data_IF_490604787784
#
_entry.id   IF_490604787784
#
_cell.length_a   1.000
_cell.length_b   1.000
_cell.length_c   1.000
_cell.angle_alpha   90.00
_cell.angle_beta   90.00
_cell.angle_gamma   90.00
#
_symmetry.space_group_name_H-M   'P 1'
#
loop_
_entity.id
_entity.type
_entity.pdbx_description
1 polymer ?
#
# COMPACT_ATOMS: atom_id res chain seq x y z
N UNK A 1 7.46 17.77 -3.70
CA UNK A 1 8.05 16.73 -4.11
C UNK A 1 6.98 16.59 -5.35
N UNK A 2 7.06 15.07 -6.10
CA UNK A 2 6.71 14.23 -6.87
C UNK A 2 6.43 12.93 -6.30
N UNK A 3 4.50 13.01 -5.57
CA UNK A 3 4.65 12.07 -5.26
C UNK A 3 3.42 10.65 -6.12
N UNK A 4 3.98 9.63 -6.35
CA UNK A 4 3.37 8.57 -7.04
C UNK A 4 2.64 7.86 -5.50
N UNK A 5 1.36 7.92 -5.58
CA UNK A 5 0.54 7.57 -4.49
C UNK A 5 -0.51 6.00 -4.93
N UNK A 6 0.04 5.21 -4.71
CA UNK A 6 -0.77 4.04 -4.92
C UNK A 6 -1.76 3.47 -3.49
N UNK A 7 -3.52 3.20 -4.30
CA UNK A 7 -4.05 2.83 -3.47
C UNK A 7 -4.89 4.49 -3.02
N UNK A 8 -4.88 5.46 -3.45
CA UNK A 8 -5.28 6.40 -3.64
C UNK A 8 -7.04 6.44 -3.05
N UNK A 9 -7.81 5.93 -3.75
CA UNK A 9 -9.38 5.55 -3.02
C UNK A 9 -9.01 5.15 -1.99
N UNK A 10 -8.05 4.34 -0.89
CA UNK A 10 -8.48 3.81 0.06
C UNK A 10 -8.66 4.47 1.49
N UNK A 11 -9.11 3.64 2.70
CA UNK A 11 -9.22 5.19 3.45
C UNK A 11 -7.80 5.61 4.09
N UNK A 12 -6.65 5.02 4.44
CA UNK A 12 -5.14 5.81 4.57
C UNK A 12 -4.54 6.53 3.22
N UNK A 13 -5.12 6.22 1.92
CA UNK A 13 -4.58 6.81 0.57
C UNK A 13 -5.51 8.19 0.50
N UNK A 14 -6.92 8.34 1.03
CA UNK A 14 -7.41 9.75 1.14
C UNK A 14 -6.79 10.65 1.94
N UNK A 15 -5.93 10.30 3.24
CA UNK A 15 -5.53 10.93 4.00
C UNK A 15 -3.98 11.49 3.46
N UNK A 16 -3.87 10.63 2.97
CA UNK A 16 -2.19 10.77 2.26
C UNK A 16 -2.28 12.28 1.44
N UNK A 17 -3.15 11.46 0.24
CA UNK A 17 -3.68 12.69 -0.64
C UNK A 17 -3.60 13.92 0.09
N UNK A 18 -4.87 14.20 1.26
CA UNK A 18 -5.00 15.71 1.25
C UNK A 18 -3.75 16.44 2.14
N UNK A 19 -3.17 15.88 3.02
CA UNK A 19 -1.89 16.13 3.19
C UNK A 19 -1.25 16.23 2.53
N UNK A 20 -0.90 16.05 1.15
CA UNK A 20 0.40 15.76 0.61
C UNK A 20 -0.37 17.26 -0.54
N UNK A 21 -1.10 16.86 -0.83
CA UNK A 21 -1.56 18.28 -1.43
C UNK A 21 -2.03 19.80 -0.74
N UNK A 22 -2.13 19.71 0.67
CA UNK A 22 -2.15 20.35 1.51
C UNK A 22 -0.66 21.61 2.02
N UNK A 23 0.61 20.14 1.73
CA UNK A 23 1.74 20.65 1.57
C UNK A 23 2.47 21.02 0.64
N UNK A 24 1.53 21.34 -0.23
CA UNK A 24 2.06 22.34 -1.74
C UNK A 24 2.74 20.82 -2.71
N UNK A 25 2.28 19.27 -1.92
CA UNK A 25 3.20 18.71 -2.82
C UNK A 25 2.44 18.21 -4.54
N UNK A 26 2.82 17.73 -5.70
CA UNK A 26 1.97 17.48 -6.55
C UNK A 26 2.13 15.65 -6.49
N UNK A 27 0.80 15.13 -6.66
CA UNK A 27 0.42 13.62 -6.57
C UNK A 27 -0.21 13.33 -7.79
N UNK A 28 0.34 12.20 -8.14
CA UNK A 28 0.03 11.32 -8.94
C UNK A 28 -0.58 10.17 -8.13
N UNK A 29 -2.16 10.12 -7.99
CA UNK A 29 -3.09 8.83 -7.55
C UNK A 29 -3.05 7.67 -8.53
N UNK A 30 -2.57 6.06 -7.58
CA UNK A 30 -2.82 5.17 -8.88
C UNK A 30 -4.60 4.49 -8.18
N UNK A 31 -5.28 4.33 -8.94
CA UNK A 31 -6.24 2.83 -8.25
C UNK A 31 -6.63 2.20 -9.57
N UNK A 32 -7.30 1.32 -9.74
CA UNK A 32 -8.11 0.80 -10.68
C UNK A 32 -9.44 1.21 -10.83
N UNK A 33 -10.22 2.20 -9.92
CA UNK A 33 -11.25 3.01 -10.30
C UNK A 33 -10.99 4.05 -9.30
N UNK A 34 -11.34 5.21 -10.37
CA UNK A 34 -10.84 6.57 -9.50
C UNK A 34 -11.89 7.70 -9.70
N UNK A 35 -13.07 7.04 -9.71
CA UNK A 35 -14.05 7.80 -9.81
C UNK A 35 -14.93 8.86 -8.77
N UNK A 36 -14.55 8.44 -7.60
CA UNK A 36 -14.59 9.09 -6.03
C UNK A 36 -13.67 9.67 -5.96
N UNK A 37 -12.59 10.16 -6.62
CA UNK A 37 -11.50 11.19 -6.33
C UNK A 37 -11.44 12.54 -7.49
N UNK A 38 -12.31 13.68 -6.59
CA UNK A 38 -12.28 14.76 -7.10
C UNK A 38 -11.41 15.26 -7.81
N UNK A 39 -11.30 16.15 -8.85
CA UNK A 39 -10.24 16.69 -9.32
C UNK A 39 -9.85 18.20 -8.65
N UNK A 40 -8.29 17.74 -8.23
CA UNK A 40 -7.82 19.01 -7.49
C UNK A 40 -6.77 19.33 -7.81
N UNK A 41 -6.30 20.89 -7.47
CA UNK A 41 -4.65 21.42 -8.12
C UNK A 41 -3.70 20.49 -7.35
N UNK A 42 -2.59 20.27 -8.55
CA UNK A 42 -1.65 19.08 -8.12
C UNK A 42 -1.92 18.08 -8.12
N UNK A 43 -2.73 17.52 -8.26
CA UNK A 43 -3.63 16.30 -8.30
C UNK A 43 -3.66 15.84 -9.97
N UNK A 44 -2.88 14.58 -10.48
CA UNK A 44 -2.87 13.70 -11.57
C UNK A 44 -3.61 12.45 -11.05
N UNK A 45 -4.80 11.59 -11.84
CA UNK A 45 -5.31 10.86 -11.88
C UNK A 45 -4.81 9.76 -13.16
N UNK A 46 -4.19 8.42 -12.49
CA UNK A 46 -3.71 7.39 -13.21
C UNK A 46 -4.96 5.99 -12.74
N UNK A 47 -5.28 5.44 -14.15
CA UNK A 47 -5.95 4.49 -13.64
C UNK A 47 -4.74 3.41 -13.89
N UNK A 48 -4.25 2.49 -13.02
CA UNK A 48 -3.15 1.53 -12.73
C UNK A 48 -3.68 -0.07 -12.39
N UNK A 49 -4.14 -0.88 -12.51
CA UNK A 49 -4.22 -2.27 -12.29
C UNK A 49 -3.07 -3.14 -11.59
N UNK A 50 -2.13 -2.74 -10.32
CA UNK A 50 -0.97 -3.34 -9.79
C UNK A 50 -0.81 -4.21 -10.26
N UNK A 51 -1.93 -5.57 -10.68
CA UNK A 51 -1.63 -6.71 -11.01
C UNK A 51 -1.76 -7.33 -12.28
N UNK A 52 -1.01 -6.29 -12.78
CA UNK A 52 -0.94 -6.45 -14.56
C UNK A 52 1.00 -6.29 -14.85
N UNK A 53 0.98 -5.69 -15.67
CA UNK A 53 2.43 -5.94 -16.37
C UNK A 53 3.65 -4.85 -15.84
N UNK A 54 4.51 -5.49 -14.75
CA UNK A 54 5.38 -4.96 -14.14
C UNK A 54 6.08 -3.79 -14.28
N UNK A 55 6.50 -4.10 -16.09
CA UNK A 55 7.59 -2.42 -16.56
C UNK A 55 6.91 -1.83 -17.08
N UNK A 56 5.15 -1.98 -17.33
CA UNK A 56 4.36 -1.00 -17.44
C UNK A 56 3.90 -0.04 -15.83
N UNK A 57 3.60 -1.05 -14.97
CA UNK A 57 3.79 -0.27 -13.66
C UNK A 57 4.78 0.30 -13.33
N UNK A 58 6.07 0.02 -13.57
CA UNK A 58 6.98 1.15 -13.44
C UNK A 58 7.39 1.73 -13.85
N UNK A 59 7.14 2.14 -14.93
CA UNK A 59 7.41 2.68 -15.97
C UNK A 59 6.12 4.12 -15.71
N UNK A 60 4.84 3.81 -15.30
CA UNK A 60 3.48 4.93 -15.00
C UNK A 60 4.34 5.35 -13.57
N UNK A 61 5.26 4.50 -12.84
CA UNK A 61 6.01 5.29 -11.50
C UNK A 61 7.14 6.17 -11.90
N UNK A 62 7.54 6.01 -13.01
CA UNK A 62 8.82 6.75 -13.00
C UNK A 62 8.49 8.44 -12.91
N UNK A 63 9.71 8.76 -12.56
CA UNK A 63 9.36 10.00 -12.65
C UNK A 63 9.29 11.27 -11.50
N UNK A 64 8.35 10.43 -10.22
CA UNK A 64 8.33 10.67 -8.99
C UNK A 64 9.52 10.42 -8.16
N UNK A 65 9.51 11.50 -6.90
CA UNK A 65 10.57 11.35 -5.95
C UNK A 65 10.47 10.35 -5.02
N UNK A 66 9.10 9.89 -4.50
CA UNK A 66 8.60 8.76 -3.98
C UNK A 66 7.70 8.24 -4.40
N UNK A 67 7.56 6.65 -4.00
CA UNK A 67 6.31 5.98 -4.04
C UNK A 67 5.96 5.86 -2.94
N UNK A 68 4.13 6.26 -2.59
CA UNK A 68 3.13 6.03 -1.46
C UNK A 68 2.79 4.67 -1.81
N UNK A 69 2.71 3.71 -1.02
CA UNK A 69 1.98 2.64 -1.10
C UNK A 69 0.69 2.43 0.33
N UNK A 70 -0.13 2.72 -0.21
CA UNK A 70 -1.31 2.54 0.54
C UNK A 70 -2.14 1.22 0.36
N UNK A 71 -2.01 0.67 -0.60
CA UNK A 71 -3.04 -0.24 -1.21
C UNK A 71 -3.07 -1.37 -0.09
N UNK A 72 -4.82 -1.94 -0.38
CA UNK A 72 -5.43 -2.87 0.34
C UNK A 72 -6.63 -3.41 -0.45
N UNK A 73 -6.48 -4.46 -0.98
CA UNK A 73 -6.95 -5.18 -1.64
C UNK A 73 -8.45 -5.39 -1.21
N UNK A 74 -8.99 -5.24 -0.04
CA UNK A 74 -10.27 -5.25 0.20
C UNK A 74 -10.47 -5.33 1.92
N UNK A 75 -10.35 -3.49 2.59
CA UNK A 75 -10.58 -2.99 3.96
C UNK A 75 -11.52 -4.32 4.49
N UNK A 76 -10.93 -5.27 5.56
CA UNK A 76 -11.74 -5.48 6.51
C UNK A 76 -12.50 -6.91 6.04
N UNK A 77 -11.88 -7.08 4.95
CA UNK A 77 -12.51 -8.53 4.25
C UNK A 77 -12.49 -9.74 4.96
N UNK A 78 -13.55 -10.64 5.16
CA UNK A 78 -13.76 -11.60 5.54
C UNK A 78 -12.93 -13.30 4.34
N UNK A 79 -12.99 -12.71 2.98
CA UNK A 79 -12.61 -13.08 2.32
C UNK A 79 -11.53 -14.33 2.34
N UNK A 80 -11.93 -15.52 2.31
CA UNK A 80 -10.55 -16.78 2.55
C UNK A 80 -9.45 -16.47 1.72
N UNK A 81 -9.76 -15.48 0.36
CA UNK A 81 -8.44 -15.31 -0.31
C UNK A 81 -7.48 -14.25 -0.11
N UNK A 82 -8.49 -13.42 1.02
CA UNK A 82 -7.84 -11.70 0.93
C UNK A 82 -6.34 -12.19 1.25
N UNK A 83 -5.75 -13.37 2.24
CA UNK A 83 -3.91 -13.08 2.37
C UNK A 83 -3.48 -13.12 1.13
N UNK A 84 -3.66 -14.06 -0.01
CA UNK A 84 -3.40 -14.16 -1.02
C UNK A 84 -2.68 -12.81 -2.05
N UNK A 85 -4.43 -12.12 -1.79
CA UNK A 85 -4.32 -10.97 -2.32
C UNK A 85 -3.25 -9.77 -1.95
N UNK A 86 -2.91 -9.67 -0.63
CA UNK A 86 -2.41 -8.80 0.13
C UNK A 86 -0.55 -9.38 -0.27
N UNK A 87 -0.64 -10.73 -0.54
CA UNK A 87 0.82 -10.86 -1.03
C UNK A 87 0.67 -10.91 -2.96
N UNK A 88 -0.19 -10.84 -2.93
CA UNK A 88 0.44 -10.72 -4.99
C UNK A 88 0.31 -9.30 -4.74
N UNK A 89 0.03 -8.68 -4.42
CA UNK A 89 0.19 -6.84 -4.37
C UNK A 89 0.94 -6.22 -4.24
N UNK A 90 1.53 -6.96 -2.86
CA UNK A 90 3.03 -6.35 -2.48
C UNK A 90 3.99 -6.89 -3.20
N UNK A 91 4.14 -8.19 -3.74
CA UNK A 91 4.65 -9.09 -5.15
C UNK A 91 4.65 -8.22 -6.07
N UNK A 92 4.19 -7.83 -6.74
CA UNK A 92 3.70 -7.41 -7.88
C UNK A 92 4.52 -5.59 -8.11
N UNK A 93 4.12 -4.72 -6.84
CA UNK A 93 4.75 -3.76 -6.53
C UNK A 93 6.56 -3.86 -5.93
N UNK A 94 7.36 -4.77 -5.79
CA UNK A 94 8.41 -5.37 -5.40
C UNK A 94 8.85 -5.37 -7.06
N UNK A 95 7.98 -6.05 -7.82
CA UNK A 95 8.59 -6.55 -8.94
C UNK A 95 8.36 -5.07 -9.82
N UNK A 96 8.15 -4.05 -9.83
CA UNK A 96 7.43 -3.34 -10.17
C UNK A 96 8.75 -1.96 -10.33
N UNK A 97 9.31 -2.21 -9.27
CA UNK A 97 9.86 -0.89 -8.57
C UNK A 97 11.31 -1.03 -9.35
N UNK A 98 12.11 -1.80 -9.58
CA UNK A 98 13.10 -1.74 -10.54
C UNK A 98 13.07 -0.92 -11.98
N UNK A 99 11.95 -0.89 -12.12
CA UNK A 99 11.77 -0.33 -13.50
C UNK A 99 11.01 1.26 -13.60
N UNK A 100 10.98 1.45 -12.57
CA UNK A 100 10.34 2.85 -12.26
C UNK A 100 11.84 4.11 -12.07
N UNK A 101 13.12 3.46 -11.76
CA UNK A 101 13.99 4.48 -11.21
C UNK A 101 13.72 5.48 -9.91
N UNK A 102 12.46 5.32 -9.07
CA UNK A 102 12.07 5.89 -7.72
C UNK A 102 13.23 5.12 -7.03
N UNK A 103 13.81 6.17 -6.29
CA UNK A 103 14.94 6.22 -5.06
C UNK A 103 14.38 6.00 -3.87
N UNK A 104 12.87 6.08 -3.82
CA UNK A 104 12.53 5.73 -2.28
C UNK A 104 11.06 5.47 -2.02
N UNK A 105 10.72 4.45 -1.43
CA UNK A 105 9.17 3.73 -1.29
C UNK A 105 9.06 3.67 -0.07
N UNK A 106 7.79 4.11 0.48
CA UNK A 106 6.92 4.69 1.53
C UNK A 106 5.70 3.35 1.55
N UNK A 107 5.85 2.35 2.58
CA UNK A 107 5.06 1.34 2.50
C UNK A 107 4.31 1.89 3.77
N UNK A 108 2.91 1.83 3.70
CA UNK A 108 1.73 1.87 4.52
C UNK A 108 1.36 0.26 5.35
N UNK A 109 2.33 -0.10 6.67
CA UNK A 109 2.27 -1.26 7.27
C UNK A 109 1.21 -1.31 8.16
N UNK A 110 1.34 -2.48 9.26
CA UNK A 110 0.39 -2.32 10.14
C UNK A 110 1.01 -2.80 11.78
N UNK A 111 0.23 -2.93 12.72
CA UNK A 111 0.82 -2.96 14.01
C UNK A 111 1.46 -4.61 14.16
N UNK A 112 0.53 -5.51 13.18
CA UNK A 112 0.99 -6.38 13.08
C UNK A 112 2.57 -7.14 13.58
N UNK A 113 3.21 -6.66 12.79
CA UNK A 113 4.93 -6.98 13.19
C UNK A 113 5.45 -6.22 14.14
N UNK A 114 4.63 -5.92 14.81
CA UNK A 114 5.33 -5.04 16.26
C UNK A 114 5.79 -6.44 17.08
N UNK A 115 6.87 -6.12 17.34
CA UNK A 115 7.45 -7.05 18.66
C UNK A 115 7.26 -6.62 19.74
N UNK A 116 6.50 -7.45 20.70
CA UNK A 116 6.52 -6.93 22.32
C UNK A 116 7.65 -7.12 23.08
N UNK A 117 8.32 -6.75 24.04
CA UNK A 117 9.31 -6.69 24.96
C UNK A 117 10.11 -8.00 24.90
N UNK A 118 9.07 -9.29 25.04
CA UNK A 118 9.16 -10.78 25.04
C UNK A 118 9.87 -11.80 23.68
N UNK A 119 9.76 -10.17 22.60
CA UNK A 119 10.63 -10.50 21.12
C UNK A 119 8.97 -11.07 20.50
N UNK A 120 7.78 -12.25 21.01
CA UNK A 120 6.76 -12.44 20.12
C UNK A 120 6.01 -11.09 19.07
N UNK A 121 5.43 -11.37 17.93
CA UNK A 121 5.09 -10.55 17.55
C UNK A 121 4.01 -9.96 18.06
N UNK A 122 3.21 -9.07 17.65
CA UNK A 122 1.67 -8.49 18.25
C UNK A 122 0.34 -9.69 18.22
N UNK A 123 0.18 -9.53 16.72
CA UNK A 123 -0.61 -10.27 15.89
C UNK A 123 -0.43 -11.77 16.54
N UNK A 124 0.66 -12.30 16.71
CA UNK A 124 0.87 -13.89 17.35
C UNK A 124 0.69 -13.87 19.31
N UNK A 125 0.66 -12.69 19.96
CA UNK A 125 0.41 -12.77 21.16
C UNK A 125 -1.20 -13.08 21.74
N UNK A 126 -0.83 -12.97 23.46
CA UNK A 126 -1.65 -13.24 24.18
C UNK A 126 -2.30 -11.64 23.92
N UNK A 127 -2.36 -10.68 23.85
CA UNK A 127 -2.43 -9.26 23.72
C UNK A 127 -3.48 -9.01 22.53
N UNK A 128 -3.47 -9.87 21.38
CA UNK A 128 -3.97 -9.50 20.10
C UNK A 128 -5.16 -9.96 20.18
N UNK A 129 -6.34 -8.37 20.40
CA UNK A 129 -7.76 -8.44 20.87
C UNK A 129 -8.71 -9.72 19.50
N UNK A 130 -9.33 -10.47 20.20
CA UNK A 130 -9.97 -11.56 20.05
C UNK A 130 -11.11 -10.57 19.17
N UNK A 131 -11.62 -9.48 19.10
CA UNK A 131 -12.60 -8.95 17.89
C UNK A 131 -12.11 -8.88 16.94
N UNK A 132 -10.55 -9.14 16.48
CA UNK A 132 -10.25 -9.09 15.23
C UNK A 132 -9.94 -10.17 14.35
N UNK A 133 -10.24 -11.45 15.53
CA UNK A 133 -10.16 -12.57 14.88
C UNK A 133 -10.22 -13.33 13.35
N UNK A 134 -11.64 -12.65 13.16
CA UNK A 134 -11.96 -12.75 11.72
C UNK A 134 -11.04 -12.06 10.66
N UNK A 135 -10.72 -11.34 11.09
CA UNK A 135 -9.46 -10.01 10.34
C UNK A 135 -7.90 -10.45 9.70
N UNK A 136 -7.63 -11.71 10.98
CA UNK A 136 -6.56 -12.28 11.31
C UNK A 136 -5.47 -12.61 9.67
N UNK A 137 -6.69 -13.11 8.67
CA UNK A 137 -5.88 -13.53 7.50
C UNK A 137 -5.19 -12.42 6.33
N UNK A 138 -6.29 -11.39 6.77
CA UNK A 138 -6.01 -10.31 5.92
C UNK A 138 -4.80 -9.00 6.77
N UNK A 139 -4.58 -9.34 8.10
CA UNK A 139 -4.09 -8.45 9.01
C UNK A 139 -2.63 -9.37 8.71
N UNK A 140 -2.27 -10.69 8.65
CA UNK A 140 -1.41 -11.36 8.23
C UNK A 140 -0.33 -11.14 6.60
N UNK A 141 -1.42 -10.41 5.87
CA UNK A 141 -1.27 -10.39 4.52
C UNK A 141 -0.52 -8.96 4.80
N UNK A 142 -1.37 -8.28 5.43
CA UNK A 142 -0.60 -6.62 5.43
C UNK A 142 0.86 -7.05 6.09
N UNK A 143 1.34 -7.45 7.01
CA UNK A 143 2.08 -7.90 8.25
C UNK A 143 3.10 -8.63 6.48
N UNK A 144 2.83 -9.25 5.66
CA UNK A 144 3.78 -9.90 5.19
C UNK A 144 4.66 -8.77 4.24
N UNK A 145 3.93 -7.53 3.85
CA UNK A 145 4.46 -6.85 3.37
C UNK A 145 5.98 -6.50 4.39
N UNK A 146 6.19 -6.23 5.61
CA UNK A 146 7.45 -6.15 6.19
C UNK A 146 8.39 -6.78 5.86
N UNK A 147 8.34 -7.95 5.96
CA UNK A 147 8.77 -9.66 5.81
C UNK A 147 9.48 -9.59 3.95
N UNK A 148 9.14 -9.33 3.07
CA UNK A 148 8.92 -8.98 1.67
C UNK A 148 10.33 -7.61 1.65
N UNK A 149 9.82 -7.11 2.64
CA UNK A 149 10.78 -5.62 2.32
C UNK A 149 12.21 -5.67 3.09
N UNK A 150 11.95 -6.77 4.05
CA UNK A 150 13.32 -6.73 5.25
C UNK A 150 14.25 -7.49 4.39
N UNK A 151 13.76 -8.11 3.51
CA UNK A 151 14.35 -9.14 2.39
C UNK A 151 14.96 -8.76 1.11
N UNK A 152 14.26 -7.44 0.54
CA UNK A 152 14.92 -6.65 -0.42
C UNK A 152 16.06 -5.84 -0.22
#
# INVERSE_FOLDING_TARGET
MKIALIGVTGFVGQHVLREALERGHTVTGFARNLDKILDQHNLHKVTLNLLGDSLATGLALSGHDVVVYAYNPKRQSKDPDIFEQHVRGHKALLAAIPFSNVKRLLCVGGAASLKLPSGVEFLDSDRFPEQFNDFKPSIRGTRELYYLLKDH
#
